data_IF_975007180599
#
_entry.id   IF_975007180599
#
_cell.length_a   1.000
_cell.length_b   1.000
_cell.length_c   1.000
_cell.angle_alpha   90.00
_cell.angle_beta   90.00
_cell.angle_gamma   90.00
#
_symmetry.space_group_name_H-M   'P 1'
#
loop_
_entity.id
_entity.type
_entity.pdbx_description
1 polymer ?
#
# COMPACT_ATOMS: atom_id res chain seq x y z
N UNK A 1 75.77 -43.71 13.25
CA UNK A 1 75.24 -42.65 13.13
C UNK A 1 74.72 -42.23 11.97
N UNK A 2 73.79 -41.23 12.42
CA UNK A 2 72.80 -40.32 11.67
C UNK A 2 71.31 -41.19 10.87
N UNK A 3 70.90 -41.17 11.51
CA UNK A 3 69.01 -41.04 10.99
C UNK A 3 69.02 -39.79 9.73
N UNK A 4 68.25 -40.72 9.07
CA UNK A 4 67.78 -39.56 7.85
C UNK A 4 66.32 -39.76 7.77
N UNK A 5 65.28 -39.14 8.37
CA UNK A 5 64.28 -38.94 7.80
C UNK A 5 63.94 -38.49 6.96
N UNK A 6 62.97 -39.32 6.31
CA UNK A 6 61.83 -38.75 5.29
C UNK A 6 60.33 -38.42 5.37
N UNK A 7 59.65 -37.52 5.13
CA UNK A 7 58.76 -37.30 5.64
C UNK A 7 57.36 -37.86 4.67
N UNK A 8 56.55 -37.72 5.79
CA UNK A 8 55.20 -38.27 5.10
C UNK A 8 54.29 -36.82 5.06
N UNK A 9 54.33 -36.55 3.92
CA UNK A 9 54.02 -35.34 3.48
C UNK A 9 52.25 -35.84 3.13
N UNK A 10 51.59 -35.98 3.62
CA UNK A 10 50.37 -36.29 3.72
C UNK A 10 49.45 -34.90 2.69
N UNK A 11 48.95 -35.63 1.49
CA UNK A 11 48.08 -35.19 0.32
C UNK A 11 47.31 -35.07 0.89
N UNK A 12 46.49 -33.94 1.66
CA UNK A 12 45.23 -33.70 2.30
C UNK A 12 44.81 -32.34 1.07
N UNK A 13 44.99 -31.86 0.07
CA UNK A 13 44.51 -31.12 -0.71
C UNK A 13 42.61 -31.18 -0.76
N UNK A 14 42.14 -30.81 0.47
CA UNK A 14 40.66 -30.42 1.09
C UNK A 14 40.19 -28.92 -0.24
N UNK A 15 39.68 -29.34 -1.18
CA UNK A 15 39.59 -28.12 -1.92
C UNK A 15 38.09 -27.53 -1.35
N UNK A 16 38.45 -26.52 -0.65
CA UNK A 16 36.97 -25.79 -0.17
C UNK A 16 36.60 -25.25 -1.75
N UNK A 17 35.97 -25.94 -2.03
CA UNK A 17 34.72 -24.86 -3.27
C UNK A 17 33.85 -23.96 -2.42
N UNK A 18 34.61 -22.97 -1.77
CA UNK A 18 33.56 -22.02 -1.06
C UNK A 18 32.26 -21.70 -2.50
N UNK A 19 30.89 -22.07 -2.17
CA UNK A 19 30.12 -21.53 -3.32
C UNK A 19 29.72 -20.65 -2.41
N UNK A 20 30.39 -19.66 -3.34
CA UNK A 20 29.59 -17.68 -3.44
C UNK A 20 28.62 -18.11 -3.80
N UNK A 21 27.32 -18.70 -2.79
CA UNK A 21 26.25 -18.31 -2.71
C UNK A 21 25.98 -16.46 -2.44
N UNK A 22 25.92 -16.14 -4.51
CA UNK A 22 25.87 -14.68 -4.37
C UNK A 22 24.44 -14.65 -3.96
N UNK A 23 23.86 -14.55 -2.96
CA UNK A 23 22.37 -14.09 -2.64
C UNK A 23 21.50 -13.04 -3.07
N UNK A 24 20.92 -13.51 -4.52
CA UNK A 24 20.33 -12.67 -5.15
C UNK A 24 18.88 -11.91 -4.34
N UNK A 25 19.61 -10.55 -4.54
CA UNK A 25 18.44 -9.74 -3.83
C UNK A 25 17.28 -9.47 -4.67
N UNK A 26 16.12 -10.47 -4.57
CA UNK A 26 14.75 -9.96 -4.82
C UNK A 26 14.34 -8.46 -4.65
N UNK A 27 13.99 -7.19 -5.15
CA UNK A 27 13.87 -5.99 -4.88
C UNK A 27 12.09 -6.43 -4.85
N UNK A 28 11.61 -5.66 -4.01
CA UNK A 28 10.38 -5.37 -3.55
C UNK A 28 9.45 -4.62 -4.82
N UNK A 29 8.27 -5.24 -5.49
CA UNK A 29 7.57 -4.93 -5.98
C UNK A 29 6.22 -3.92 -5.16
N UNK A 30 6.11 -2.88 -5.64
CA UNK A 30 4.80 -1.68 -5.43
C UNK A 30 3.95 -2.01 -5.88
N UNK A 31 2.50 -2.23 -6.21
CA UNK A 31 1.56 -1.70 -6.68
C UNK A 31 0.42 -0.93 -6.25
N UNK A 32 -0.04 0.12 -6.45
CA UNK A 32 -0.91 1.05 -6.42
C UNK A 32 -2.05 0.75 -7.04
N UNK A 33 -3.54 0.34 -6.13
CA UNK A 33 -4.59 -0.04 -7.15
C UNK A 33 -5.64 0.61 -6.00
N UNK A 34 -6.75 1.25 -6.64
CA UNK A 34 -8.31 1.63 -5.55
C UNK A 34 -9.42 1.68 -6.49
N UNK A 35 -10.22 1.36 -5.59
CA UNK A 35 -11.43 1.35 -5.97
C UNK A 35 -13.00 2.00 -5.27
N UNK A 36 -13.58 2.48 -6.26
CA UNK A 36 -14.76 2.83 -5.70
C UNK A 36 -15.89 2.17 -5.37
N UNK A 37 -16.85 1.96 -4.63
CA UNK A 37 -18.25 1.66 -3.90
C UNK A 37 -19.16 2.59 -3.68
N UNK A 38 -19.97 3.17 -4.12
CA UNK A 38 -20.85 4.06 -3.70
C UNK A 38 -20.02 5.09 -3.09
N UNK A 39 -20.19 5.56 -2.48
CA UNK A 39 -19.62 6.63 -1.45
C UNK A 39 -18.27 6.18 -0.99
N UNK A 40 -18.06 5.00 -0.37
CA UNK A 40 -16.64 4.47 -0.34
C UNK A 40 -15.62 4.73 -1.64
N UNK A 41 -14.55 5.14 -0.99
CA UNK A 41 -13.41 5.15 -1.89
C UNK A 41 -12.26 4.57 -1.10
N UNK A 42 -11.64 2.94 -1.70
CA UNK A 42 -10.73 2.67 -0.74
C UNK A 42 -9.10 2.90 -1.85
N UNK A 43 -8.14 3.12 -1.43
CA UNK A 43 -6.19 3.48 -2.18
C UNK A 43 -5.67 2.35 -1.64
N UNK A 44 -4.67 1.82 -2.37
CA UNK A 44 -4.09 0.37 -1.46
C UNK A 44 -2.36 1.03 -2.06
N UNK A 45 -1.49 0.91 -1.15
CA UNK A 45 0.13 0.52 -1.65
C UNK A 45 0.31 -1.02 -0.79
N UNK A 46 0.35 -1.72 -2.08
CA UNK A 46 0.98 -3.34 -1.72
C UNK A 46 2.96 -3.52 -1.79
N UNK A 47 3.12 -3.87 -0.90
CA UNK A 47 4.47 -3.97 -1.37
C UNK A 47 4.81 -5.64 -1.04
N UNK A 48 5.17 -6.21 -2.12
CA UNK A 48 5.65 -7.72 -2.15
C UNK A 48 6.89 -8.04 -2.77
N UNK A 49 7.42 -9.01 -1.32
CA UNK A 49 8.51 -9.92 -1.91
C UNK A 49 8.39 -11.29 -2.65
N UNK A 50 8.86 -11.61 -3.71
CA UNK A 50 8.45 -12.78 -4.49
C UNK A 50 7.03 -13.04 -4.40
N UNK A 51 6.43 -12.69 -4.66
CA UNK A 51 4.72 -12.26 -4.14
C UNK A 51 4.05 -12.75 -3.06
N UNK A 52 5.22 -12.76 -2.15
CA UNK A 52 4.38 -12.35 -0.83
C UNK A 52 3.90 -10.93 -0.52
N UNK A 53 3.31 -11.17 0.04
CA UNK A 53 2.74 -9.11 1.07
C UNK A 53 3.42 -9.06 1.86
N UNK A 54 4.48 -7.92 1.95
CA UNK A 54 4.99 -7.66 2.91
C UNK A 54 4.36 -6.44 4.12
N UNK A 55 4.13 -5.45 2.94
CA UNK A 55 3.27 -4.26 3.36
C UNK A 55 2.05 -4.19 2.76
N UNK A 56 1.09 -3.55 3.36
CA UNK A 56 0.05 -3.27 2.28
C UNK A 56 -0.48 -1.77 3.61
N UNK A 57 -0.49 -1.21 2.97
CA UNK A 57 -1.22 0.81 3.24
C UNK A 57 -1.99 0.78 2.80
N UNK A 58 -3.38 1.64 3.55
CA UNK A 58 -3.99 1.63 2.38
C UNK A 58 -4.94 3.38 3.20
N UNK A 59 -5.72 4.26 1.97
CA UNK A 59 -6.62 5.46 2.75
C UNK A 59 -7.53 4.78 2.41
N UNK A 60 -9.05 5.02 3.37
CA UNK A 60 -10.25 4.60 3.31
C UNK A 60 -11.37 5.72 3.17
N UNK A 61 -11.85 6.30 2.51
CA UNK A 61 -12.74 7.50 2.47
C UNK A 61 -14.42 6.47 2.73
N UNK A 62 -15.49 7.09 3.32
CA UNK A 62 -16.49 6.71 3.80
C UNK A 62 -17.44 7.84 3.96
N UNK A 63 -17.52 8.93 2.80
CA UNK A 63 -18.04 10.39 2.93
C UNK A 63 -18.16 10.84 4.15
N UNK A 64 -19.77 10.48 5.07
CA UNK A 64 -20.17 11.02 6.05
C UNK A 64 -20.16 10.47 7.03
N UNK A 65 -19.36 8.97 7.05
CA UNK A 65 -19.16 7.97 8.42
C UNK A 65 -17.57 7.67 8.49
N UNK A 66 -17.22 8.77 7.82
CA UNK A 66 -15.70 9.20 8.42
C UNK A 66 -14.09 8.76 7.41
N UNK A 67 -13.06 8.86 7.58
CA UNK A 67 -11.95 8.18 6.90
C UNK A 67 -11.20 7.70 8.02
N UNK A 68 -10.33 6.81 7.30
CA UNK A 68 -9.21 6.29 8.38
C UNK A 68 -7.68 6.11 7.08
N UNK A 69 -6.70 5.76 7.79
CA UNK A 69 -5.61 5.37 6.91
C UNK A 69 -4.82 3.95 7.75
N UNK A 70 -4.83 2.76 7.01
CA UNK A 70 -4.25 2.03 7.86
C UNK A 70 -2.56 1.78 7.33
N UNK A 71 -1.95 0.56 7.74
CA UNK A 71 -0.71 0.18 7.35
C UNK A 71 -1.01 -1.63 8.31
N UNK A 72 -0.71 -2.82 7.18
CA UNK A 72 -0.60 -4.21 7.49
C UNK A 72 0.63 -4.47 7.67
N UNK A 73 1.67 -5.07 8.19
CA UNK A 73 2.18 -5.89 7.96
C UNK A 73 2.26 -7.52 8.06
N UNK A 74 2.47 -8.25 6.93
CA UNK A 74 2.82 -10.10 6.98
C UNK A 74 4.16 -10.40 7.16
N UNK A 75 4.12 -11.56 8.25
CA UNK A 75 5.40 -12.21 7.73
C UNK A 75 4.76 -13.84 7.90
N UNK A 76 5.65 -14.14 6.41
CA UNK A 76 5.25 -16.12 6.47
C UNK A 76 3.57 -16.22 6.19
N UNK A 77 2.87 -14.91 5.38
CA UNK A 77 1.66 -15.39 5.27
C UNK A 77 0.53 -15.02 6.29
N UNK A 78 0.66 -14.31 7.38
CA UNK A 78 0.00 -14.15 8.68
C UNK A 78 0.26 -12.75 8.83
N UNK A 79 -0.80 -12.19 8.98
CA UNK A 79 -0.63 -10.67 9.67
C UNK A 79 -0.23 -10.54 11.18
N UNK A 80 0.69 -9.47 11.07
CA UNK A 80 1.61 -9.59 12.50
C UNK A 80 1.05 -8.03 13.20
N UNK A 81 0.91 -7.21 12.14
CA UNK A 81 0.75 -5.64 12.77
C UNK A 81 0.00 -4.66 12.01
N UNK A 82 -1.05 -4.67 12.79
CA UNK A 82 -2.16 -3.93 11.67
C UNK A 82 -2.20 -1.93 12.44
N UNK A 83 -1.59 -1.22 12.23
CA UNK A 83 -1.90 0.18 12.56
C UNK A 83 -3.16 1.25 11.69
N UNK A 84 -4.02 1.47 12.63
CA UNK A 84 -5.16 2.60 11.88
C UNK A 84 -5.08 3.68 12.54
N UNK A 85 -5.61 5.10 11.98
CA UNK A 85 -5.89 5.96 12.10
C UNK A 85 -6.72 6.57 11.85
N UNK A 86 -7.69 7.40 11.95
CA UNK A 86 -8.39 8.08 11.01
C UNK A 86 -9.85 9.04 11.98
N UNK A 87 -11.11 9.17 11.72
CA UNK A 87 -12.17 9.70 11.91
C UNK A 87 -12.90 8.85 11.98
N UNK A 88 -13.83 8.36 12.71
CA UNK A 88 -15.36 7.50 12.33
C UNK A 88 -16.51 7.71 13.34
N UNK A 89 -17.73 7.87 12.86
CA UNK A 89 -18.95 8.22 13.21
C UNK A 89 -19.37 7.72 14.23
N UNK A 90 -19.24 8.18 15.54
CA UNK A 90 -19.22 7.62 16.77
C UNK A 90 -20.42 8.49 17.69
N UNK A 91 -21.68 8.09 17.86
CA UNK A 91 -22.90 9.21 18.59
C UNK A 91 -23.45 10.33 17.58
N UNK A 92 -23.35 10.06 16.30
CA UNK A 92 -23.30 11.20 15.21
C UNK A 92 -22.35 12.24 14.91
N UNK A 93 -21.19 12.13 15.88
CA UNK A 93 -20.37 12.93 15.66
C UNK A 93 -19.04 12.30 14.68
N UNK A 94 -18.26 12.64 13.90
CA UNK A 94 -16.95 12.38 13.60
C UNK A 94 -15.61 12.45 15.05
N UNK A 95 -15.72 11.22 15.86
CA UNK A 95 -14.68 10.93 16.79
C UNK A 95 -13.19 10.68 16.18
N UNK A 96 -11.94 11.22 16.33
CA UNK A 96 -10.60 10.36 15.86
C UNK A 96 -10.65 9.10 16.38
N UNK A 97 -10.33 8.39 15.82
CA UNK A 97 -9.83 7.13 16.56
C UNK A 97 -8.12 6.60 16.07
N UNK A 98 -7.87 5.86 17.09
CA UNK A 98 -6.34 5.27 16.77
C UNK A 98 -5.87 4.04 17.26
N UNK A 99 -5.53 2.74 16.46
CA UNK A 99 -5.29 1.58 17.13
C UNK A 99 -4.19 0.98 16.37
N UNK A 100 -3.46 -0.05 17.38
CA UNK A 100 -2.34 -0.64 17.28
C UNK A 100 -2.74 -2.01 17.92
N UNK A 101 -2.56 -3.15 16.76
CA UNK A 101 -3.12 -4.50 16.92
C UNK A 101 -1.29 -5.31 16.73
N UNK A 102 -0.91 -6.48 17.50
CA UNK A 102 0.73 -6.81 17.55
C UNK A 102 -0.30 -8.71 17.47
N UNK A 103 0.09 -9.59 16.35
CA UNK A 103 -0.29 -10.78 16.75
C UNK A 103 1.30 -11.78 16.22
N UNK A 104 1.12 -12.72 16.94
CA UNK A 104 2.31 -13.90 17.21
C UNK A 104 2.56 -14.25 15.82
N UNK A 105 2.96 -15.72 15.56
CA UNK A 105 2.82 -16.76 14.92
C UNK A 105 1.90 -17.56 14.37
N UNK A 106 0.95 -17.53 15.68
CA UNK A 106 -0.41 -18.00 15.67
C UNK A 106 -1.95 -17.62 15.78
N UNK A 107 -0.95 -16.52 15.10
CA UNK A 107 -2.41 -15.43 14.94
C UNK A 107 -2.83 -14.89 16.15
N UNK A 108 -2.56 -14.88 17.49
CA UNK A 108 -3.09 -14.37 18.80
C UNK A 108 -2.51 -12.99 18.74
N UNK A 109 -3.22 -12.26 19.50
CA UNK A 109 -3.14 -11.05 19.73
C UNK A 109 -2.29 -10.62 21.14
N UNK A 110 -1.05 -10.42 21.18
CA UNK A 110 0.13 -10.15 21.80
C UNK A 110 0.11 -8.59 22.33
N UNK A 111 -0.52 -7.37 21.60
CA UNK A 111 -0.59 -6.16 22.14
C UNK A 111 -1.83 -5.74 21.24
N UNK A 112 -3.01 -4.83 22.08
CA UNK A 112 -3.81 -4.40 21.91
C UNK A 112 -3.35 -2.45 22.24
N UNK A 113 -3.92 -1.68 21.30
CA UNK A 113 -3.95 -0.27 21.82
C UNK A 113 -5.08 0.52 21.07
N UNK A 114 -6.32 0.79 21.72
CA UNK A 114 -7.38 1.55 21.04
C UNK A 114 -7.74 2.77 21.64
N UNK A 115 -7.78 3.59 20.94
CA UNK A 115 -8.05 4.94 21.56
C UNK A 115 -9.24 5.62 20.39
N UNK A 116 -10.70 6.31 21.27
CA UNK A 116 -11.23 6.75 20.45
C UNK A 116 -11.40 8.06 21.14
N UNK A 117 -11.56 9.28 20.79
CA UNK A 117 -11.80 10.39 21.21
C UNK A 117 -10.71 10.93 22.15
N UNK A 118 -9.79 10.15 22.09
CA UNK A 118 -8.54 10.06 23.22
C UNK A 118 -8.01 8.90 24.52
N UNK A 119 -9.54 8.18 24.53
CA UNK A 119 -10.10 7.29 25.67
C UNK A 119 -9.02 6.26 25.24
N UNK A 120 -8.70 5.62 26.01
CA UNK A 120 -8.03 4.25 25.96
C UNK A 120 -9.24 3.27 26.00
N UNK A 121 -9.29 2.09 25.23
CA UNK A 121 -10.68 1.43 25.76
C UNK A 121 -10.10 -0.26 24.89
N UNK A 122 -10.44 -1.25 25.40
CA UNK A 122 -10.88 -2.42 25.44
C UNK A 122 -10.84 -2.99 24.51
N UNK A 123 -10.19 -3.91 23.72
CA UNK A 123 -10.65 -4.36 21.85
C UNK A 123 -11.29 -5.61 22.74
N UNK A 124 -12.67 -6.04 22.02
CA UNK A 124 -13.21 -7.88 22.40
C UNK A 124 -12.68 -8.52 21.04
N UNK A 125 -12.44 -9.49 21.96
CA UNK A 125 -12.62 -10.76 20.56
C UNK A 125 -12.31 -10.66 19.68
N UNK A 126 -13.37 -11.19 19.60
CA UNK A 126 -14.67 -10.86 18.24
C UNK A 126 -14.44 -9.46 17.00
N UNK A 127 -13.47 -8.43 18.07
CA UNK A 127 -13.58 -7.27 16.97
C UNK A 127 -11.95 -7.79 16.41
N UNK A 128 -11.33 -8.19 17.32
CA UNK A 128 -9.40 -8.25 17.15
C UNK A 128 -9.79 -9.34 15.63
N UNK A 129 -10.88 -10.36 15.61
CA UNK A 129 -11.19 -11.23 14.68
C UNK A 129 -11.73 -10.75 13.36
N UNK A 130 -12.27 -9.49 13.75
CA UNK A 130 -12.59 -8.25 12.43
C UNK A 130 -11.34 -7.17 11.69
N UNK A 131 -10.43 -7.09 12.48
CA UNK A 131 -9.64 -6.50 11.90
C UNK A 131 -8.82 -7.46 11.23
N UNK A 132 -8.34 -8.59 11.55
CA UNK A 132 -7.41 -9.60 10.97
C UNK A 132 -8.20 -9.62 9.96
N UNK A 133 -9.65 -10.07 9.71
CA UNK A 133 -10.12 -10.03 8.36
C UNK A 133 -10.05 -9.00 7.47
N UNK A 134 -10.54 -7.71 7.78
CA UNK A 134 -10.49 -6.32 7.50
C UNK A 134 -9.22 -6.44 6.62
N UNK A 135 -8.06 -6.91 7.20
CA UNK A 135 -6.43 -6.69 6.58
C UNK A 135 -6.68 -7.69 5.45
N UNK A 136 -7.08 -9.24 5.98
CA UNK A 136 -6.94 -10.06 4.56
C UNK A 136 -8.11 -9.79 2.81
N UNK A 137 -9.45 -9.01 3.91
CA UNK A 137 -9.81 -8.78 2.43
C UNK A 137 -9.46 -7.67 1.72
N UNK A 138 -8.44 -6.42 2.28
CA UNK A 138 -7.94 -5.50 1.68
C UNK A 138 -6.70 -5.82 0.94
N UNK A 139 -6.24 -6.92 1.56
CA UNK A 139 -5.17 -7.77 0.61
C UNK A 139 -5.98 -8.19 -0.65
N UNK A 140 -6.69 -9.26 -0.54
CA UNK A 140 -7.26 -9.54 -1.42
C UNK A 140 -7.54 -8.52 -2.71
N UNK A 141 -8.38 -7.63 -2.29
CA UNK A 141 -8.63 -6.09 -3.07
C UNK A 141 -7.61 -5.62 -3.78
N UNK A 142 -6.52 -5.61 -3.30
CA UNK A 142 -5.22 -4.98 -4.07
C UNK A 142 -4.51 -5.95 -4.52
N UNK A 143 -4.50 -7.24 -4.62
CA UNK A 143 -4.24 -8.16 -5.56
C UNK A 143 -5.19 -8.25 -6.57
N UNK A 144 -6.44 -8.10 -6.41
CA UNK A 144 -7.67 -8.62 -7.67
C UNK A 144 -7.32 -7.52 -8.35
N UNK A 145 -7.27 -6.19 -7.87
CA UNK A 145 -7.45 -4.80 -8.54
C UNK A 145 -5.88 -4.74 -9.59
N UNK A 146 -4.92 -5.07 -8.83
CA UNK A 146 -3.53 -5.10 -9.51
C UNK A 146 -3.52 -5.82 -10.22
N UNK A 147 -4.05 -7.53 -10.59
CA UNK A 147 -4.51 -8.34 -11.30
C UNK A 147 -5.10 -7.64 -13.20
N UNK A 148 -6.21 -7.03 -12.44
CA UNK A 148 -6.99 -6.55 -13.78
C UNK A 148 -6.70 -5.14 -14.22
N UNK A 149 -5.41 -4.84 -13.68
CA UNK A 149 -5.00 -3.43 -14.34
C UNK A 149 -5.97 -2.28 -13.98
N UNK A 150 -6.16 -2.44 -12.69
CA UNK A 150 -7.07 -1.32 -12.19
C UNK A 150 -5.65 -0.30 -10.75
N UNK A 151 -5.23 -0.26 -11.96
CA UNK A 151 -3.80 1.08 -10.93
C UNK A 151 -4.66 2.07 -10.71
N UNK A 152 -4.01 2.56 -9.66
CA UNK A 152 -4.22 3.84 -8.78
C UNK A 152 -3.55 5.10 -9.78
N UNK A 153 -3.67 6.42 -10.12
CA UNK A 153 -2.86 7.26 -10.34
C UNK A 153 -3.11 8.58 -9.86
N UNK A 154 -2.43 9.51 -9.69
CA UNK A 154 -2.41 10.68 -9.73
C UNK A 154 -1.72 11.77 -9.88
N UNK A 155 -1.77 13.02 -10.12
CA UNK A 155 -0.99 14.11 -10.60
C UNK A 155 -1.81 15.59 -11.18
N UNK A 156 -0.88 16.37 -11.81
CA UNK A 156 -1.91 17.73 -11.74
C UNK A 156 -2.07 17.98 -13.78
N UNK A 157 -3.42 18.15 -14.04
CA UNK A 157 -3.53 18.40 -15.07
C UNK A 157 -3.33 19.53 -15.45
N UNK A 158 -2.44 20.27 -16.21
CA UNK A 158 -2.49 21.17 -16.58
C UNK A 158 -1.96 21.45 -18.82
N UNK A 159 -3.05 21.59 -19.07
CA UNK A 159 -3.24 22.59 -20.43
C UNK A 159 -3.19 21.32 -21.68
N UNK A 160 -3.52 20.41 -21.47
CA UNK A 160 -3.91 18.51 -22.39
C UNK A 160 -2.55 18.05 -21.69
N UNK A 161 -1.45 18.00 -20.87
CA UNK A 161 -0.44 17.50 -19.91
C UNK A 161 -1.16 17.01 -18.89
N UNK A 162 -0.87 15.64 -18.53
CA UNK A 162 -1.10 15.11 -17.19
C UNK A 162 0.14 15.01 -16.64
N UNK A 163 0.97 15.53 -15.52
CA UNK A 163 2.44 15.57 -14.33
C UNK A 163 1.99 14.72 -13.47
N UNK A 164 2.61 13.37 -13.68
CA UNK A 164 2.57 12.12 -12.63
C UNK A 164 3.28 12.47 -10.93
N UNK A 165 2.61 12.39 -10.00
CA UNK A 165 2.73 12.92 -8.80
C UNK A 165 4.10 11.58 -8.18
N UNK A 166 5.21 12.26 -8.20
CA UNK A 166 6.24 11.77 -7.55
C UNK A 166 7.28 11.35 -8.91
N UNK A 167 6.90 11.59 -10.42
CA UNK A 167 7.55 11.61 -11.30
C UNK A 167 7.71 12.80 -12.23
N UNK A 168 8.86 13.06 -12.60
CA UNK A 168 8.61 14.05 -13.86
C UNK A 168 8.61 13.88 -15.02
N UNK A 169 7.16 12.76 -15.49
CA UNK A 169 6.79 11.96 -16.68
C UNK A 169 5.81 12.89 -17.15
N UNK A 170 5.58 13.39 -18.15
CA UNK A 170 4.27 14.12 -18.63
C UNK A 170 3.72 13.26 -18.94
N UNK A 171 2.40 13.46 -19.62
CA UNK A 171 1.91 11.72 -19.93
C UNK A 171 -0.10 12.18 -20.33
N UNK A 172 -0.25 11.74 -21.84
CA UNK A 172 -1.58 12.44 -21.93
C UNK A 172 -2.73 11.62 -21.21
N UNK A 173 -3.79 11.67 -21.23
CA UNK A 173 -4.59 11.43 -20.40
C UNK A 173 -6.01 11.23 -21.65
N UNK A 174 -6.32 9.66 -21.78
CA UNK A 174 -7.92 9.01 -22.45
C UNK A 174 -8.93 8.74 -21.47
N UNK A 175 -10.00 8.81 -21.71
CA UNK A 175 -11.06 8.54 -21.06
C UNK A 175 -11.87 7.74 -21.28
N UNK A 176 -12.26 6.47 -21.22
CA UNK A 176 -12.52 5.47 -21.36
C UNK A 176 -14.26 5.46 -21.15
N UNK A 177 -14.64 6.14 -20.43
CA UNK A 177 -15.90 6.74 -19.52
C UNK A 177 -16.74 8.31 -20.15
N UNK A 178 -17.65 8.53 -20.27
CA UNK A 178 -18.16 9.97 -20.77
C UNK A 178 -17.93 10.73 -19.28
N UNK A 179 -17.37 11.56 -19.11
CA UNK A 179 -16.79 11.94 -17.48
C UNK A 179 -18.43 13.50 -17.74
N UNK A 180 -18.77 13.53 -16.56
CA UNK A 180 -20.24 14.43 -16.49
C UNK A 180 -19.29 15.79 -16.59
N UNK A 181 -20.44 16.77 -17.22
CA UNK A 181 -20.13 18.12 -17.77
C UNK A 181 -19.31 18.67 -16.50
N UNK A 182 -19.46 18.37 -15.15
CA UNK A 182 -19.01 19.56 -13.81
C UNK A 182 -17.34 19.09 -14.11
N UNK A 183 -16.62 17.69 -14.52
CA UNK A 183 -15.29 17.32 -14.68
C UNK A 183 -14.60 18.10 -15.56
N UNK A 184 -15.65 18.01 -16.71
CA UNK A 184 -15.25 18.94 -17.98
C UNK A 184 -14.81 20.41 -17.91
N UNK A 185 -15.73 20.87 -17.14
CA UNK A 185 -15.28 22.55 -16.69
C UNK A 185 -14.55 22.75 -16.10
N UNK A 186 -14.03 22.11 -14.80
CA UNK A 186 -13.21 21.91 -13.74
C UNK A 186 -11.90 22.00 -14.49
N UNK A 187 -12.03 20.76 -15.68
CA UNK A 187 -10.49 20.51 -16.32
C UNK A 187 -9.88 21.55 -17.06
N UNK A 188 -11.04 22.50 -17.01
CA UNK A 188 -10.61 23.68 -18.11
C UNK A 188 -9.99 24.99 -17.77
N UNK A 189 -9.76 24.69 -16.02
CA UNK A 189 -9.18 25.91 -15.04
C UNK A 189 -7.26 25.36 -15.13
N UNK A 190 -6.99 26.59 -15.08
CA UNK A 190 -4.90 26.57 -15.42
C UNK A 190 -4.76 25.61 -14.74
N UNK A 191 -4.40 25.11 -13.72
CA UNK A 191 -4.01 23.56 -13.09
C UNK A 191 -5.39 22.92 -12.33
N UNK A 192 -5.48 21.40 -12.26
CA UNK A 192 -5.95 20.82 -11.35
C UNK A 192 -5.34 19.39 -10.89
N UNK A 193 -5.44 19.24 -9.54
CA UNK A 193 -5.25 17.97 -9.10
C UNK A 193 -6.13 16.84 -9.87
N UNK A 194 -5.60 15.83 -10.02
CA UNK A 194 -6.79 14.49 -10.23
C UNK A 194 -5.90 13.41 -9.88
N UNK A 195 -6.72 12.60 -9.44
CA UNK A 195 -6.43 10.96 -8.70
C UNK A 195 -7.54 10.39 -9.57
N UNK A 196 -7.48 9.23 -10.03
CA UNK A 196 -7.70 8.59 -10.58
C UNK A 196 -7.77 6.85 -10.66
N UNK A 197 -8.43 6.05 -11.35
CA UNK A 197 -8.33 4.80 -11.66
C UNK A 197 -8.00 4.15 -13.22
N UNK A 198 -7.43 3.59 -13.52
CA UNK A 198 -7.33 2.86 -14.53
C UNK A 198 -6.40 2.06 -15.20
N UNK A 199 -5.67 1.75 -15.93
CA UNK A 199 -4.33 1.97 -16.78
C UNK A 199 -3.28 2.88 -17.35
N UNK A 200 -2.13 2.06 -16.41
CA UNK A 200 -1.26 3.33 -16.21
C UNK A 200 -0.18 2.91 -17.40
N UNK A 201 0.01 2.92 -18.24
CA UNK A 201 0.86 3.12 -19.70
C UNK A 201 1.84 4.05 -19.68
N UNK A 202 2.87 4.00 -20.71
CA UNK A 202 4.48 4.67 -20.80
C UNK A 202 3.99 5.94 -20.83
N UNK A 203 3.32 6.27 -21.65
CA UNK A 203 2.71 7.95 -22.67
C UNK A 203 1.37 8.81 -22.00
N UNK A 204 0.57 7.53 -22.13
CA UNK A 204 -0.70 7.95 -21.79
C UNK A 204 -1.28 7.04 -20.51
N UNK A 205 -2.37 7.73 -20.01
CA UNK A 205 -2.78 6.67 -18.68
C UNK A 205 -4.24 6.90 -19.25
N UNK A 206 -5.02 5.78 -19.22
CA UNK A 206 -6.63 5.57 -19.60
C UNK A 206 -7.35 5.48 -18.03
N UNK A 207 -8.30 6.42 -18.01
CA UNK A 207 -8.92 7.03 -16.95
C UNK A 207 -10.32 6.33 -17.02
N UNK A 208 -10.61 5.40 -16.25
CA UNK A 208 -11.90 4.68 -15.88
C UNK A 208 -12.74 5.03 -15.32
N UNK A 209 -12.16 6.16 -13.98
CA UNK A 209 -13.34 6.69 -12.86
C UNK A 209 -12.47 7.83 -12.12
N UNK A 210 -12.76 8.84 -11.96
CA UNK A 210 -12.01 10.12 -11.61
C UNK A 210 -12.42 9.34 -9.69
N UNK A 211 -11.33 9.54 -8.96
CA UNK A 211 -11.32 9.68 -7.37
C UNK A 211 -11.71 10.95 -6.82
N UNK A 212 -10.62 11.86 -7.46
CA UNK A 212 -10.84 13.44 -7.12
C UNK A 212 -10.04 14.58 -7.93
N UNK A 213 -11.09 14.95 -8.06
CA UNK A 213 -10.60 16.53 -9.31
C UNK A 213 -10.69 17.85 -7.99
N UNK A 214 -9.93 18.55 -8.19
CA UNK A 214 -9.86 20.13 -7.67
C UNK A 214 -8.75 20.85 -7.74
N UNK A 215 -9.31 22.22 -7.87
CA UNK A 215 -8.54 23.06 -8.62
C UNK A 215 -7.55 23.25 -8.05
N UNK A 216 -6.36 23.94 -8.78
CA UNK A 216 -4.97 24.25 -7.69
C UNK A 216 -3.72 23.01 -7.36
N UNK A 217 -3.22 23.54 -7.16
CA UNK A 217 -1.77 22.96 -6.26
C UNK A 217 -2.39 21.96 -5.17
N UNK A 218 -3.44 20.95 -4.93
CA UNK A 218 -3.47 19.78 -3.67
C UNK A 218 -2.57 19.24 -3.79
N UNK A 219 -1.85 18.85 -2.67
CA UNK A 219 -1.01 18.23 -2.15
C UNK A 219 -0.90 16.56 -2.65
N UNK A 220 -0.11 16.29 -3.31
CA UNK A 220 -0.12 14.10 -3.66
C UNK A 220 -0.42 13.75 -2.21
N UNK A 221 -1.60 12.55 -3.15
CA UNK A 221 -1.56 11.54 -1.69
C UNK A 221 -0.61 10.54 -1.31
N UNK A 222 -0.24 10.76 -0.41
CA UNK A 222 1.42 10.57 0.26
C UNK A 222 1.06 8.33 0.64
N UNK A 223 1.48 7.51 0.77
CA UNK A 223 1.10 6.45 1.31
C UNK A 223 1.25 6.67 2.68
N UNK A 224 0.24 6.09 3.50
CA UNK A 224 0.70 5.66 5.02
C UNK A 224 1.89 5.21 5.37
N UNK A 225 2.71 6.01 6.43
CA UNK A 225 3.72 5.36 6.66
C UNK A 225 3.37 5.17 8.53
N UNK A 226 3.75 4.13 8.75
CA UNK A 226 3.43 4.20 10.96
C UNK A 226 4.83 3.78 11.25
N UNK A 227 5.75 4.92 12.10
CA UNK A 227 6.92 4.67 13.04
C UNK A 227 6.14 3.56 13.60
N UNK A 228 7.23 2.53 13.85
CA UNK A 228 7.33 1.34 15.00
C UNK A 228 7.92 1.63 16.41
#
# INVERSE_FOLDING_TARGET
MRTFVVPLFSLLTIVLAGCSSTETIVPVKTTQTAAVQGDATSIYWLDEKQTFPETLSEIVMMGDYGQYQSEYRWRKGIVREIHRTGTMLDDGKLKPFSLLIRYDSEGQAVYQQYRLDGDLLPIRSTELVKYRRQAEQALESAKTLGKEGQDFFQGYWKAGTFEECGSDREKSLTFDTVLPDYLLQSLDQKSNYLAAIGSVGRRTNTVSDVIMLKGGDAACLARPTFKA
#
